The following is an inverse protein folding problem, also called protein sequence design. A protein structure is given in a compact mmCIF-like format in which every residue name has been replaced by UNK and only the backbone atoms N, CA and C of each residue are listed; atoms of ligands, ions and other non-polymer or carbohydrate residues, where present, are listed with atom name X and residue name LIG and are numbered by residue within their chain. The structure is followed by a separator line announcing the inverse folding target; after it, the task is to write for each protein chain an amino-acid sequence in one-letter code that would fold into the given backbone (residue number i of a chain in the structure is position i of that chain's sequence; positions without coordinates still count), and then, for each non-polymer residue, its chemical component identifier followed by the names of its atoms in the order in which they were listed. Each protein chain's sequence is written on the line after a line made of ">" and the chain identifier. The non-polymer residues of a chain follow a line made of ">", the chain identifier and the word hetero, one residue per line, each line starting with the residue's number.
data_IF_943115629716
#
_entry.id   IF_943115629716
#
_cell.length_a   1.000
_cell.length_b   1.000
_cell.length_c   1.000
_cell.angle_alpha   90.00
_cell.angle_beta   90.00
_cell.angle_gamma   90.00
#
_symmetry.space_group_name_H-M   'P 1'
#
loop_
_entity.id
_entity.type
_entity.pdbx_description
1 polymer ?
#
# COMPACT_ATOMS: atom_id res chain seq x y z
N UNK A 1 23.23 13.97 -24.76
CA UNK A 1 23.18 12.82 -23.66
C UNK A 1 23.68 13.87 -22.36
N UNK A 2 22.54 13.97 -21.30
CA UNK A 2 22.90 14.38 -20.40
C UNK A 2 22.69 12.78 -19.36
N UNK A 3 24.09 13.34 -18.58
CA UNK A 3 23.97 11.99 -17.39
C UNK A 3 22.55 12.40 -16.64
N UNK A 4 22.51 10.49 -16.05
CA UNK A 4 21.17 10.65 -15.39
C UNK A 4 22.08 11.65 -13.85
N UNK A 5 20.96 12.21 -13.61
CA UNK A 5 21.54 13.00 -12.07
C UNK A 5 21.23 11.96 -11.09
N UNK A 6 21.89 12.16 -10.80
CA UNK A 6 21.93 10.91 -9.32
C UNK A 6 20.64 10.87 -8.10
N UNK A 7 19.90 9.97 -8.91
CA UNK A 7 18.06 10.01 -7.93
C UNK A 7 18.67 9.79 -6.38
N UNK A 8 18.57 9.93 -5.75
CA UNK A 8 18.32 9.72 -4.08
C UNK A 8 17.21 8.95 -4.31
N UNK A 9 17.27 7.79 -3.35
CA UNK A 9 16.00 7.31 -2.76
C UNK A 9 16.51 6.91 -1.13
N UNK A 10 14.83 6.56 -0.98
CA UNK A 10 14.63 6.33 0.58
C UNK A 10 13.84 5.02 0.87
N UNK A 11 13.84 4.27 1.52
CA UNK A 11 13.27 3.15 2.22
C UNK A 11 12.58 3.19 3.24
N UNK A 12 11.28 2.65 3.27
CA UNK A 12 10.04 2.69 4.46
C UNK A 12 9.97 1.98 4.51
N UNK A 13 9.97 1.49 6.33
CA UNK A 13 9.16 0.44 6.51
C UNK A 13 7.67 0.87 7.30
N UNK A 14 6.60 0.55 6.96
CA UNK A 14 5.23 0.85 7.29
C UNK A 14 5.06 -0.56 8.04
N UNK A 15 4.60 -0.30 9.21
CA UNK A 15 3.66 -1.51 10.03
C UNK A 15 2.93 -0.68 11.23
N UNK A 16 1.40 -0.82 11.09
CA UNK A 16 0.40 -0.87 11.44
C UNK A 16 0.55 -1.04 12.99
N UNK A 17 1.15 -2.41 13.57
CA UNK A 17 1.36 -1.89 15.20
C UNK A 17 2.16 -0.62 15.68
N UNK A 18 2.70 0.10 15.08
CA UNK A 18 3.39 1.55 14.86
C UNK A 18 2.66 2.53 14.30
N UNK A 19 1.56 2.69 13.85
CA UNK A 19 1.10 3.51 12.59
C UNK A 19 -0.12 4.31 14.05
N UNK A 20 -0.76 5.85 13.28
CA UNK A 20 -1.44 6.69 13.46
C UNK A 20 -2.75 6.70 13.06
N UNK A 21 -3.42 5.56 13.13
CA UNK A 21 -4.93 5.65 12.66
C UNK A 21 -5.71 6.90 12.36
N UNK A 22 -6.44 7.14 11.27
CA UNK A 22 -7.03 8.65 11.03
C UNK A 22 -8.58 8.45 11.37
N UNK A 23 -8.81 9.40 12.93
CA UNK A 23 -10.02 9.08 13.41
C UNK A 23 -10.41 8.50 14.93
N UNK A 24 -11.53 8.20 14.65
CA UNK A 24 -12.39 6.91 15.93
C UNK A 24 -12.61 6.02 15.34
N UNK A 25 -12.76 6.06 13.92
CA UNK A 25 -13.63 4.98 13.04
C UNK A 25 -12.85 3.78 13.10
N UNK A 26 -13.89 2.58 12.73
CA UNK A 26 -12.89 1.14 12.57
C UNK A 26 -12.31 1.17 11.65
N UNK A 27 -12.35 2.12 10.87
CA UNK A 27 -11.64 2.32 9.54
C UNK A 27 -10.03 1.77 9.28
N UNK A 28 -9.89 0.93 8.55
CA UNK A 28 -8.28 0.68 8.49
C UNK A 28 -7.66 1.88 7.62
N UNK A 29 -7.28 2.95 7.97
CA UNK A 29 -6.90 4.26 7.02
C UNK A 29 -6.23 5.25 8.20
N UNK A 30 -4.91 5.24 8.00
CA UNK A 30 -3.72 5.57 8.85
C UNK A 30 -2.94 6.59 7.78
N UNK A 31 -1.96 7.34 8.85
CA UNK A 31 -0.66 7.84 7.98
C UNK A 31 0.40 7.41 8.94
N UNK A 32 1.73 7.84 8.52
CA UNK A 32 2.70 7.75 8.25
C UNK A 32 3.77 9.22 8.39
N UNK A 33 3.82 9.73 9.40
CA UNK A 33 4.71 11.07 9.01
C UNK A 33 6.38 10.65 8.61
N UNK A 34 6.95 11.51 7.74
CA UNK A 34 8.62 10.95 7.06
C UNK A 34 8.71 12.44 8.15
N UNK A 35 9.97 11.53 9.04
CA UNK A 35 11.11 12.49 9.84
C UNK A 35 11.30 13.74 8.83
N UNK A 36 11.45 13.23 7.66
CA UNK A 36 12.11 14.69 6.45
C UNK A 36 11.35 14.28 5.45
N UNK A 37 10.93 15.98 5.22
CA UNK A 37 10.25 15.94 3.74
C UNK A 37 11.16 15.67 2.42
N UNK A 38 10.62 15.26 2.04
CA UNK A 38 11.02 14.56 0.56
C UNK A 38 10.41 15.13 -0.56
N UNK A 39 11.60 16.29 -1.46
CA UNK A 39 10.82 16.88 -2.26
C UNK A 39 11.28 16.21 -3.81
N UNK A 40 10.62 17.08 -4.72
CA UNK A 40 10.72 16.21 -6.29
C UNK A 40 10.41 14.66 -6.08
N UNK A 41 9.27 14.20 -5.62
CA UNK A 41 9.43 12.74 -5.29
C UNK A 41 8.81 11.99 -6.66
N UNK A 42 9.37 11.58 -7.63
CA UNK A 42 8.54 10.91 -9.01
C UNK A 42 8.62 9.54 -8.74
N UNK A 43 9.34 9.24 -8.30
CA UNK A 43 8.54 7.36 -8.08
C UNK A 43 8.38 6.96 -6.57
N UNK A 44 7.13 6.04 -6.55
CA UNK A 44 7.20 5.34 -4.90
C UNK A 44 6.96 3.59 -5.49
N UNK A 45 7.65 2.91 -5.37
CA UNK A 45 7.60 1.45 -5.58
C UNK A 45 7.37 1.10 -3.85
N UNK A 46 6.71 -0.26 -4.19
CA UNK A 46 6.16 -1.36 -2.83
C UNK A 46 7.48 -2.46 -3.68
N UNK A 47 8.19 -2.75 -2.58
CA UNK A 47 9.08 -3.56 -2.73
C UNK A 47 8.79 -4.88 -1.69
N UNK A 48 7.58 -4.78 -0.91
CA UNK A 48 7.03 -5.94 -0.09
C UNK A 48 5.84 -5.47 0.33
N UNK A 49 5.00 -5.99 0.21
CA UNK A 49 3.94 -5.72 1.47
C UNK A 49 3.29 -7.12 1.89
N UNK A 50 2.93 -7.30 3.20
CA UNK A 50 1.77 -8.48 4.02
C UNK A 50 0.88 -8.11 4.60
N UNK A 51 -0.18 -8.99 4.57
CA UNK A 51 -1.43 -8.41 5.30
C UNK A 51 -1.84 -9.82 5.90
N UNK A 52 -1.75 -9.87 6.93
CA UNK A 52 -2.35 -10.39 8.14
C UNK A 52 -3.91 -10.49 8.45
N UNK A 53 -4.78 -11.45 8.28
CA UNK A 53 -6.20 -11.93 8.49
C UNK A 53 -6.04 -12.93 9.63
N UNK A 54 -7.18 -12.71 10.30
CA UNK A 54 -7.67 -13.54 11.48
C UNK A 54 -8.38 -14.53 10.73
N UNK A 55 -8.12 -16.02 11.07
CA UNK A 55 -8.55 -17.41 10.38
C UNK A 55 -9.99 -17.06 10.66
N UNK A 56 -11.14 -16.63 11.81
CA UNK A 56 -12.03 -16.30 11.89
C UNK A 56 -12.94 -16.07 10.94
N UNK A 57 -12.05 -14.88 10.53
CA UNK A 57 -12.96 -13.72 9.37
C UNK A 57 -12.81 -14.94 8.22
N UNK A 58 -11.94 -15.55 7.58
CA UNK A 58 -11.61 -16.21 6.34
C UNK A 58 -12.70 -17.50 6.61
N UNK A 59 -13.03 -18.23 7.62
CA UNK A 59 -13.90 -19.22 7.72
C UNK A 59 -15.37 -18.69 7.50
N UNK A 60 -15.53 -17.18 7.83
CA UNK A 60 -16.79 -16.38 7.57
C UNK A 60 -16.95 -15.80 6.28
N UNK A 61 -17.20 -16.48 4.71
CA UNK A 61 -17.62 -16.12 3.42
C UNK A 61 -18.19 -15.19 3.37
N UNK A 62 -19.15 -14.27 4.12
CA UNK A 62 -19.71 -13.14 4.50
C UNK A 62 -18.98 -12.05 4.65
N UNK A 63 -17.82 -12.20 4.80
CA UNK A 63 -16.48 -11.30 5.29
C UNK A 63 -16.11 -11.19 4.34
N UNK A 64 -15.46 -12.00 3.81
CA UNK A 64 -13.86 -12.98 2.66
C UNK A 64 -14.15 -14.27 2.28
N UNK A 65 -14.48 -13.54 0.92
CA UNK A 65 -14.23 -15.09 0.01
C UNK A 65 -13.05 -15.39 -1.00
N UNK A 66 -12.52 -16.36 -1.19
CA UNK A 66 -11.53 -17.02 -1.93
C UNK A 66 -10.90 -15.93 -3.59
N UNK A 67 -9.90 -15.76 -3.16
CA UNK A 67 -9.33 -14.50 -4.38
C UNK A 67 -10.17 -13.49 -4.07
N UNK A 68 -10.99 -12.92 -2.80
CA UNK A 68 -11.02 -11.10 -2.99
C UNK A 68 -10.31 -10.75 -2.58
N UNK A 69 -10.05 -9.32 -3.76
CA UNK A 69 -8.76 -8.66 -3.61
C UNK A 69 -8.81 -7.33 -2.55
N UNK A 70 -8.14 -7.31 -1.64
CA UNK A 70 -7.92 -6.31 -0.73
C UNK A 70 -7.04 -5.00 -2.00
N UNK A 71 -7.44 -3.53 -1.85
CA UNK A 71 -6.73 -2.59 -2.81
C UNK A 71 -6.38 -1.61 -1.60
N UNK A 72 -4.95 -1.51 -2.16
CA UNK A 72 -4.40 -0.45 -1.71
C UNK A 72 -4.34 1.23 -2.09
N UNK A 73 -4.95 2.16 -1.60
CA UNK A 73 -4.54 3.60 -1.91
C UNK A 73 -3.33 3.79 -0.90
N UNK A 74 -2.68 4.73 -1.55
CA UNK A 74 -1.29 5.75 -1.12
C UNK A 74 -1.29 6.82 -1.60
N UNK A 75 -2.21 7.75 -0.99
CA UNK A 75 -1.45 9.40 -1.06
C UNK A 75 -2.28 9.36 -2.99
N UNK A 76 -3.28 8.73 -3.36
CA UNK A 76 -3.94 8.74 -4.08
C UNK A 76 -2.91 8.66 -5.36
N UNK A 77 -1.67 8.02 -5.62
CA UNK A 77 -1.01 7.84 -6.85
C UNK A 77 -1.42 6.62 -7.28
N UNK A 78 -2.62 6.48 -7.91
CA UNK A 78 -2.87 5.77 -8.47
C UNK A 78 -2.09 4.82 -9.64
N UNK A 79 -2.39 3.37 -9.75
CA UNK A 79 -1.60 2.91 -10.87
C UNK A 79 -2.42 1.39 -11.39
N UNK A 80 -3.09 0.76 -10.43
CA UNK A 80 -3.77 -0.20 -10.87
C UNK A 80 -5.35 0.60 -11.47
N UNK A 81 -5.80 -0.12 -12.66
CA UNK A 81 -7.38 0.32 -13.00
C UNK A 81 -8.24 -1.06 -12.76
N UNK A 82 -8.92 -0.97 -12.10
CA UNK A 82 -9.99 -2.31 -12.16
C UNK A 82 -11.83 -1.75 -12.58
N UNK A 83 -12.43 -1.97 -13.03
CA UNK A 83 -13.68 -1.70 -13.27
C UNK A 83 -14.62 -2.49 -12.02
N UNK A 84 -15.05 -2.19 -11.50
CA UNK A 84 -16.25 -2.82 -10.20
C UNK A 84 -17.74 -3.04 -10.58
N UNK A 85 -18.25 -3.86 -10.20
CA UNK A 85 -19.81 -3.75 -10.29
C UNK A 85 -20.76 -2.18 -10.68
N UNK A 86 -21.04 -2.09 -11.55
CA UNK A 86 -21.94 -0.92 -12.18
C UNK A 86 -20.92 -0.05 -13.13
N UNK A 87 -19.79 -0.54 -13.49
CA UNK A 87 -18.89 -0.04 -14.53
C UNK A 87 -18.36 1.22 -14.41
N UNK A 88 -17.94 1.39 -13.00
CA UNK A 88 -17.41 2.57 -12.92
C UNK A 88 -16.02 1.55 -13.17
N UNK A 89 -15.21 2.99 -13.39
CA UNK A 89 -13.65 2.38 -13.13
C UNK A 89 -12.98 3.18 -11.89
N UNK A 90 -12.19 2.49 -11.74
CA UNK A 90 -11.76 2.68 -9.82
C UNK A 90 -10.11 3.10 -10.44
N UNK A 91 -9.40 3.60 -9.34
CA UNK A 91 -7.89 3.23 -9.60
C UNK A 91 -7.40 3.29 -8.16
N UNK A 92 -6.17 2.43 -8.18
CA UNK A 92 -5.67 1.91 -6.58
C UNK A 92 -4.14 2.31 -6.89
N UNK A 93 -3.35 2.64 -5.52
CA UNK A 93 -1.82 2.43 -6.14
C UNK A 93 -1.43 0.53 -6.11
N UNK A 94 -2.10 -0.10 -5.59
CA UNK A 94 -1.80 -1.03 -5.54
C UNK A 94 -3.33 -2.31 -5.16
N UNK A 95 -2.80 -3.50 -4.97
CA UNK A 95 -3.82 -4.68 -4.69
C UNK A 95 -2.79 -6.17 -4.13
N UNK A 96 -3.47 -6.69 -2.98
CA UNK A 96 -3.06 -7.85 -2.55
C UNK A 96 -4.61 -8.87 -2.91
N UNK A 97 -4.10 -9.74 -3.46
CA UNK A 97 -5.07 -10.60 -3.73
C UNK A 97 -4.92 -11.81 -2.36
N UNK A 98 -6.35 -12.33 -1.74
CA UNK A 98 -6.63 -13.35 -0.47
C UNK A 98 -6.53 -14.35 -1.77
N UNK A 99 -5.51 -15.65 -1.71
CA UNK A 99 -5.49 -16.83 -2.17
C UNK A 99 -5.81 -17.91 -0.77
N UNK A 100 -7.33 -18.60 -0.68
CA UNK A 100 -7.12 -19.82 0.52
C UNK A 100 -6.85 -20.43 0.22
N UNK A 101 -6.50 -21.00 -0.64
CA UNK A 101 -5.94 -22.27 -1.29
C UNK A 101 -4.34 -22.04 -0.38
N UNK A 102 -3.78 -20.88 -0.90
CA UNK A 102 -2.72 -20.99 -0.02
C UNK A 102 -2.20 -20.75 1.32
N UNK A 103 -3.16 -20.73 1.85
CA UNK A 103 -2.97 -20.77 3.26
C UNK A 103 -3.20 -22.08 3.75
N UNK A 104 -1.91 -22.92 4.14
CA UNK A 104 -1.64 -24.08 5.13
C UNK A 104 -2.21 -24.19 6.35
N UNK A 105 -3.63 -24.39 6.50
CA UNK A 105 -4.01 -24.43 7.80
C UNK A 105 -3.46 -24.88 8.86
N UNK A 106 -1.90 -24.54 9.24
CA UNK A 106 -1.56 -25.22 10.48
C UNK A 106 -2.29 -24.91 11.89
N UNK A 107 -2.70 -26.11 11.99
CA UNK A 107 -3.45 -26.18 13.58
C UNK A 107 -2.43 -25.65 14.48
N UNK A 108 -3.05 -23.98 15.34
CA UNK A 108 -2.43 -23.81 16.05
C UNK A 108 -2.45 -22.04 15.75
N UNK A 109 -2.25 -22.02 14.35
CA UNK A 109 -1.91 -20.34 14.20
C UNK A 109 -3.61 -19.34 14.15
N UNK A 110 -3.50 -18.21 14.84
CA UNK A 110 -4.75 -17.25 14.68
C UNK A 110 -5.44 -16.79 13.61
N UNK A 111 -4.15 -16.77 12.66
CA UNK A 111 -3.79 -16.02 11.82
C UNK A 111 -3.22 -16.33 10.15
N UNK A 112 -3.80 -15.85 9.00
CA UNK A 112 -2.84 -16.10 8.28
C UNK A 112 -2.34 -14.91 7.38
N UNK A 113 -0.85 -14.71 6.46
CA UNK A 113 -0.35 -13.70 6.20
C UNK A 113 0.04 -13.99 4.74
N UNK A 114 -0.61 -12.85 3.68
CA UNK A 114 -1.08 -13.19 2.35
C UNK A 114 1.03 -11.98 1.96
N UNK A 115 1.31 -12.25 0.92
CA UNK A 115 2.73 -11.69 0.65
C UNK A 115 2.49 -11.45 -1.04
N UNK A 116 2.86 -10.11 -1.41
CA UNK A 116 2.49 -9.59 -2.55
C UNK A 116 4.78 -9.43 -2.90
N UNK A 117 4.98 -9.90 -3.79
CA UNK A 117 6.45 -9.41 -4.32
C UNK A 117 6.50 -8.69 -5.78
N UNK A 118 6.61 -7.69 -5.57
CA UNK A 118 6.43 -6.22 -6.24
C UNK A 118 7.78 -6.28 -7.17
N UNK A 119 7.82 -7.10 -8.27
CA UNK A 119 9.23 -7.15 -9.14
C UNK A 119 9.04 -7.05 -10.36
N UNK A 120 8.10 -7.43 -10.90
CA UNK A 120 7.34 -7.27 -11.89
C UNK A 120 7.06 -5.63 -12.53
N UNK A 121 7.57 -4.92 -13.48
CA UNK A 121 7.17 -3.45 -14.27
C UNK A 121 7.82 -2.28 -13.35
N UNK A 122 9.10 -2.15 -12.91
CA UNK A 122 9.63 -0.99 -12.68
C UNK A 122 9.32 0.39 -13.39
N UNK A 123 8.74 0.85 -14.29
CA UNK A 123 7.39 1.40 -15.25
C UNK A 123 6.38 2.05 -14.50
N UNK A 124 5.30 1.35 -13.70
CA UNK A 124 4.21 1.86 -13.32
C UNK A 124 4.39 2.36 -12.01
N UNK A 125 5.25 2.45 -11.53
CA UNK A 125 5.51 2.80 -10.15
C UNK A 125 5.92 4.52 -10.29
N UNK A 126 6.18 5.02 -11.57
CA UNK A 126 6.71 6.77 -11.23
C UNK A 126 5.44 7.75 -11.45
N UNK A 127 5.59 8.62 -10.71
CA UNK A 127 4.50 9.51 -9.96
C UNK A 127 4.56 10.51 -11.31
N UNK A 128 2.75 10.65 -12.04
CA UNK A 128 2.26 11.97 -13.24
C UNK A 128 1.32 12.67 -12.04
N UNK A 129 1.56 13.97 -12.37
CA UNK A 129 2.63 14.64 -11.79
C UNK A 129 3.21 14.49 -10.39
N UNK A 130 4.54 14.51 -10.77
CA UNK A 130 5.75 14.45 -9.83
C UNK A 130 5.19 15.28 -8.48
N UNK A 131 5.29 14.63 -7.19
CA UNK A 131 4.96 15.15 -5.73
C UNK A 131 6.30 16.18 -5.54
N UNK A 132 5.47 17.39 -5.61
CA UNK A 132 6.60 18.78 -4.79
C UNK A 132 7.40 18.27 -3.81
N UNK A 133 6.09 17.20 -2.79
CA UNK A 133 6.87 17.68 -1.64
C UNK A 133 6.17 16.42 -0.94
N UNK A 134 6.78 15.36 -0.47
CA UNK A 134 5.70 14.83 -0.14
C UNK A 134 6.35 14.44 1.74
N UNK A 135 5.11 15.04 2.45
CA UNK A 135 5.38 15.12 4.06
C UNK A 135 5.08 13.72 4.59
N UNK A 136 4.12 12.89 4.48
CA UNK A 136 3.29 12.00 5.07
C UNK A 136 2.93 10.86 4.07
N UNK A 137 2.81 9.94 4.43
CA UNK A 137 2.21 9.00 3.48
C UNK A 137 0.80 8.59 4.20
N UNK A 138 -0.34 8.35 3.58
CA UNK A 138 -1.87 7.87 3.66
C UNK A 138 -2.39 6.95 3.13
N UNK A 139 -2.41 5.72 4.43
CA UNK A 139 -2.95 4.49 3.55
C UNK A 139 -4.20 3.92 3.76
N UNK A 140 -4.75 3.39 2.87
CA UNK A 140 -6.56 2.85 3.44
C UNK A 140 -6.22 1.42 2.51
N UNK A 141 -7.14 0.86 3.13
CA UNK A 141 -7.02 -0.46 2.43
C UNK A 141 -8.63 -0.38 2.20
N UNK A 142 -9.03 -1.31 1.06
CA UNK A 142 -10.39 -1.01 0.16
C UNK A 142 -11.16 -2.55 -0.10
N UNK A 143 -11.98 -2.66 -0.23
CA UNK A 143 -12.66 -4.17 -0.36
C UNK A 143 -13.19 -3.56 -2.17
N UNK A 144 -13.36 -4.70 -3.20
CA UNK A 144 -13.94 -4.52 -4.22
C UNK A 144 -14.90 -3.85 -4.62
N UNK A 145 -16.28 -3.15 -3.39
CA UNK A 145 -17.24 -2.40 -3.48
C UNK A 145 -16.43 -0.87 -3.25
N UNK A 146 -15.35 -0.30 -2.80
CA UNK A 146 -14.15 1.13 -2.48
C UNK A 146 -15.03 1.34 -1.47
N UNK A 147 -15.24 0.29 -0.62
CA UNK A 147 -15.16 0.66 0.81
C UNK A 147 -13.82 0.24 1.73
N UNK A 148 -13.57 1.29 2.55
CA UNK A 148 -12.41 1.01 3.30
C UNK A 148 -13.44 -0.32 4.39
N UNK A 149 -12.01 -1.01 4.16
CA UNK A 149 -12.37 -2.20 4.93
C UNK A 149 -11.65 -1.82 6.32
N UNK A 150 -12.53 -2.60 7.62
CA UNK A 150 -12.40 -2.42 9.09
C UNK A 150 -11.21 -3.10 9.57
N UNK A 151 -10.52 -2.41 11.12
CA UNK A 151 -9.64 -2.80 11.78
C UNK A 151 -9.97 -4.45 12.00
N UNK A 152 -11.02 -4.92 12.26
CA UNK A 152 -11.13 -5.63 12.90
C UNK A 152 -11.03 -6.85 12.02
N UNK A 153 -10.90 -7.07 10.89
CA UNK A 153 -10.80 -7.57 9.34
C UNK A 153 -9.33 -7.72 9.77
N UNK A 154 -8.78 -6.60 9.48
CA UNK A 154 -6.92 -6.95 9.30
C UNK A 154 -6.18 -6.50 10.84
N UNK A 155 -5.31 -7.73 10.95
CA UNK A 155 -5.01 -7.93 12.28
C UNK A 155 -3.05 -7.17 12.41
N UNK A 156 -2.83 -7.40 11.21
CA UNK A 156 -1.53 -6.35 10.77
C UNK A 156 -1.24 -6.11 9.38
N UNK A 157 -0.94 -5.11 8.82
CA UNK A 157 -0.75 -4.43 7.36
C UNK A 157 0.95 -4.48 7.84
N UNK A 158 1.81 -4.76 6.80
CA UNK A 158 3.43 -4.66 6.73
C UNK A 158 3.39 -4.29 5.05
N UNK A 159 4.60 -3.00 4.73
CA UNK A 159 4.47 -2.53 3.47
C UNK A 159 6.03 -1.71 3.59
N UNK A 160 6.80 -2.17 2.67
CA UNK A 160 8.29 -1.39 2.74
C UNK A 160 7.90 -0.79 0.86
N UNK A 161 8.28 0.17 1.24
CA UNK A 161 8.50 1.29 -0.08
C UNK A 161 9.86 1.95 -0.47
N UNK A 162 10.06 1.82 -1.79
CA UNK A 162 11.57 2.38 -1.84
C UNK A 162 10.94 4.03 -2.41
N UNK A 163 11.14 5.20 -2.06
CA UNK A 163 10.67 6.62 -2.78
C UNK A 163 12.05 7.42 -3.28
N UNK A 164 11.78 7.47 -4.47
CA UNK A 164 12.91 8.08 -5.42
C UNK A 164 12.59 9.65 -5.65
N UNK A 165 13.29 10.34 -5.28
CA UNK A 165 13.13 11.59 -4.89
C UNK A 165 14.25 12.61 -5.60
N UNK A 166 14.19 13.52 -6.29
CA UNK A 166 15.62 14.68 -6.05
C UNK A 166 15.72 15.42 -5.11
N UNK A 167 17.06 14.97 -4.44
CA UNK A 167 17.82 16.49 -3.97
C UNK A 167 18.17 17.88 -5.08
N UNK A 168 17.30 18.83 -4.98
CA UNK A 168 18.32 19.79 -5.34
C UNK A 168 19.55 20.13 -4.43
N UNK A 169 20.32 19.88 -5.09
CA UNK A 169 21.91 20.78 -4.75
C UNK A 169 21.74 22.30 -4.62
N UNK A 170 21.60 22.27 -3.24
CA UNK A 170 22.05 24.05 -2.52
C UNK A 170 23.06 24.16 -3.05
N UNK A 171 23.29 25.08 -4.36
CA UNK A 171 23.67 26.34 -5.01
C UNK A 171 24.49 26.84 -3.73
N UNK A 172 25.95 26.70 -3.27
CA UNK A 172 26.59 27.38 -2.60
C UNK A 172 27.00 28.67 -3.34
N UNK A 173 26.29 30.17 -2.77
CA UNK A 173 26.65 30.94 -3.81
C UNK A 173 27.73 31.79 -2.83
#
# INVERSE_FOLDING_TARGET
>A
MTSPEMSDYKIILIDTENVIYNGSSNNFNFHVNLAEHLKDVYKIKILFDATSILIANLINQTKIKNLDTIYINCNDYDRVRTTIENNNNLSYFDSIMIDLNKIKSNQGVDETTMYNDFNEHEGDYYLNPVASQLKRIDIQLLDKKNNIITKDLIKRFVMKLCIYYNRKKISQF
#
